data_IF_935049234357
#
_entry.id   IF_935049234357
#
_cell.length_a   1.000
_cell.length_b   1.000
_cell.length_c   1.000
_cell.angle_alpha   90.00
_cell.angle_beta   90.00
_cell.angle_gamma   90.00
#
_symmetry.space_group_name_H-M   'P 1'
#
loop_
_entity.id
_entity.type
_entity.pdbx_description
1 polymer ?
#
# COMPACT_ATOMS: atom_id res chain seq x y z
N UNK A 1 7.64 -30.46 -13.43
CA UNK A 1 7.38 -29.06 -13.73
C UNK A 1 8.14 -28.28 -12.98
N UNK A 2 8.47 -27.11 -13.02
CA UNK A 2 9.01 -26.14 -11.99
C UNK A 2 8.20 -25.69 -11.34
N UNK A 3 8.14 -25.82 -9.91
CA UNK A 3 7.24 -24.91 -8.83
C UNK A 3 7.66 -23.55 -8.93
N UNK A 4 6.54 -22.56 -9.26
CA UNK A 4 6.25 -21.29 -9.44
C UNK A 4 6.61 -20.93 -8.04
N UNK A 5 7.73 -19.81 -7.60
CA UNK A 5 7.70 -19.69 -6.49
C UNK A 5 6.86 -18.45 -5.72
N UNK A 6 6.95 -18.75 -4.93
CA UNK A 6 5.48 -17.87 -3.70
C UNK A 6 5.87 -16.37 -3.67
N UNK A 7 6.93 -16.31 -4.18
CA UNK A 7 7.38 -14.27 -3.71
C UNK A 7 8.71 -14.51 -5.01
N UNK A 8 9.25 -13.37 -5.96
CA UNK A 8 9.96 -13.11 -6.48
C UNK A 8 10.28 -11.71 -6.63
N UNK A 9 10.71 -10.85 -7.08
CA UNK A 9 11.30 -9.43 -7.24
C UNK A 9 11.60 -9.19 -8.30
N UNK A 10 11.37 -8.44 -9.21
CA UNK A 10 11.42 -7.99 -10.71
C UNK A 10 10.86 -6.60 -10.94
N UNK A 11 12.44 -6.15 -12.06
CA UNK A 11 12.50 -4.41 -11.84
C UNK A 11 12.17 -3.42 -10.56
N UNK A 12 12.22 -4.04 -9.50
CA UNK A 12 12.70 -3.71 -8.02
C UNK A 12 11.64 -3.30 -7.51
N UNK A 13 9.99 -4.49 -8.15
CA UNK A 13 8.97 -4.98 -7.75
C UNK A 13 8.75 -6.50 -6.96
N UNK A 14 8.43 -5.98 -5.96
CA UNK A 14 8.09 -7.68 -5.18
C UNK A 14 6.83 -8.08 -5.99
N UNK A 15 6.56 -9.12 -5.95
CA UNK A 15 5.27 -10.59 -6.26
C UNK A 15 5.16 -10.79 -5.53
N UNK A 16 3.72 -11.23 -5.11
CA UNK A 16 3.18 -12.47 -4.66
C UNK A 16 2.50 -13.07 -5.76
N UNK A 17 3.00 -14.93 -5.57
CA UNK A 17 1.86 -15.45 -6.31
C UNK A 17 0.61 -15.93 -5.55
N UNK A 18 -0.46 -15.55 -6.11
CA UNK A 18 -2.11 -15.35 -5.86
C UNK A 18 -2.87 -16.36 -6.90
N UNK A 19 -3.17 -17.28 -6.70
CA UNK A 19 -3.90 -17.92 -7.98
C UNK A 19 -3.05 -18.44 -8.89
N UNK A 20 -2.82 -17.98 -10.21
CA UNK A 20 -2.44 -18.16 -11.22
C UNK A 20 -1.59 -17.08 -11.68
N UNK A 21 -1.22 -15.89 -10.76
CA UNK A 21 -0.57 -14.80 -11.46
C UNK A 21 0.02 -14.26 -10.36
N UNK A 22 1.24 -13.47 -10.77
CA UNK A 22 1.99 -12.87 -9.64
C UNK A 22 1.29 -11.57 -9.47
N UNK A 23 1.00 -10.69 -8.57
CA UNK A 23 0.02 -9.72 -7.66
C UNK A 23 1.99 -8.65 -7.00
N UNK A 24 1.76 -7.28 -7.97
CA UNK A 24 2.94 -6.65 -7.36
C UNK A 24 2.26 -6.39 -5.70
N UNK A 25 3.23 -6.45 -4.66
CA UNK A 25 3.42 -6.25 -3.39
C UNK A 25 3.81 -4.64 -3.27
N UNK A 26 3.31 -3.67 -3.36
CA UNK A 26 3.71 -2.48 -3.57
C UNK A 26 3.29 -1.84 -2.06
N UNK A 27 4.75 -1.51 -1.61
CA UNK A 27 4.61 -1.26 0.00
C UNK A 27 5.11 0.44 -0.36
N UNK A 28 4.20 1.13 0.61
CA UNK A 28 4.30 2.54 0.25
C UNK A 28 5.91 2.73 1.17
N UNK A 29 6.57 3.97 1.20
CA UNK A 29 7.57 3.96 1.82
C UNK A 29 6.78 4.78 3.22
N UNK A 30 7.77 4.61 4.39
CA UNK A 30 7.20 5.62 5.42
C UNK A 30 6.70 7.15 5.17
N UNK A 31 5.80 7.14 5.13
CA UNK A 31 5.55 9.15 5.14
C UNK A 31 5.40 9.65 6.12
N UNK A 32 6.32 10.16 6.29
CA UNK A 32 6.94 11.45 7.13
C UNK A 32 6.80 12.67 7.08
N UNK A 33 6.04 13.11 5.95
CA UNK A 33 5.87 15.05 5.26
C UNK A 33 4.96 15.35 6.39
N UNK A 34 4.96 16.43 6.64
CA UNK A 34 3.57 17.25 7.42
C UNK A 34 2.67 17.18 7.05
N UNK A 35 1.15 17.03 7.63
CA UNK A 35 -0.26 17.21 6.96
C UNK A 35 -0.21 18.52 6.24
N UNK A 36 -0.53 18.86 5.04
CA UNK A 36 -0.88 20.53 4.70
C UNK A 36 -2.26 20.53 5.09
N UNK A 37 -2.52 22.06 4.94
CA UNK A 37 -3.55 22.65 5.20
C UNK A 37 -4.55 21.68 4.63
N UNK A 38 -4.80 20.98 4.04
CA UNK A 38 -6.66 21.01 2.77
C UNK A 38 -6.24 19.21 3.86
N UNK A 39 -5.16 18.51 3.96
CA UNK A 39 -5.34 17.25 4.83
C UNK A 39 -5.59 17.84 6.31
N UNK A 40 -5.04 18.48 6.92
CA UNK A 40 -5.52 18.85 8.56
C UNK A 40 -7.39 18.93 8.51
N UNK A 41 -7.62 19.68 7.64
CA UNK A 41 -9.27 20.11 7.51
C UNK A 41 -9.84 19.21 7.61
N UNK A 42 -9.20 17.76 6.31
CA UNK A 42 -10.31 16.93 6.14
C UNK A 42 -9.93 15.90 7.55
N UNK A 43 -8.77 15.75 8.12
CA UNK A 43 -8.93 15.31 9.35
C UNK A 43 -9.60 15.68 10.34
N UNK A 44 -9.79 17.22 11.07
CA UNK A 44 -10.90 17.22 11.70
C UNK A 44 -12.45 17.41 11.28
N UNK A 45 -12.47 17.50 10.36
CA UNK A 45 -14.06 17.29 9.50
C UNK A 45 -14.14 15.73 9.74
N UNK A 46 -13.42 14.64 9.38
CA UNK A 46 -13.49 13.19 9.71
C UNK A 46 -13.97 12.90 11.33
N UNK A 47 -12.89 13.67 12.05
CA UNK A 47 -13.27 12.98 13.59
C UNK A 47 -15.02 13.47 14.20
N UNK A 48 -15.04 14.40 13.36
CA UNK A 48 -16.48 15.18 13.64
C UNK A 48 -17.51 14.86 12.97
N UNK A 49 -17.35 14.19 11.61
CA UNK A 49 -18.55 13.86 11.43
C UNK A 49 -19.33 12.18 11.02
N UNK A 50 -17.54 11.43 11.27
CA UNK A 50 -17.25 10.28 10.64
C UNK A 50 -16.42 9.60 12.26
N UNK A 51 -17.11 10.28 13.60
CA UNK A 51 -16.49 9.40 14.56
C UNK A 51 -16.39 7.80 14.32
N UNK A 52 -15.13 6.79 15.09
CA UNK A 52 -15.01 5.44 14.92
C UNK A 52 -15.60 5.27 16.31
#
# INVERSE_FOLDING_TARGET
MEKLKERITENGIDYILVGDYYIPDLKLPEESRPIGRYGRLRREYLKQEHPA
#
